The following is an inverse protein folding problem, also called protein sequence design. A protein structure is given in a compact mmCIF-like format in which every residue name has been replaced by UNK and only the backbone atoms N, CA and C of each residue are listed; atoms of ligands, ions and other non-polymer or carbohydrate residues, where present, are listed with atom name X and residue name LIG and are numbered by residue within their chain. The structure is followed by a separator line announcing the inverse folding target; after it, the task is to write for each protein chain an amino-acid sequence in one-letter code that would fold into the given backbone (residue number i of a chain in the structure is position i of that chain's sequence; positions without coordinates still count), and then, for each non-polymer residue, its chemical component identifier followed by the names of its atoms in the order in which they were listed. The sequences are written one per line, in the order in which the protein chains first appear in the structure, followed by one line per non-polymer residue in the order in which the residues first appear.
data_IF_096671582668
#
_entry.id   IF_096671582668
#
_cell.length_a   1.000
_cell.length_b   1.000
_cell.length_c   1.000
_cell.angle_alpha   90.00
_cell.angle_beta   90.00
_cell.angle_gamma   90.00
#
_symmetry.space_group_name_H-M   'P 1'
#
loop_
_entity.id
_entity.type
_entity.pdbx_description
1 polymer ?
#
# COMPACT_ATOMS: atom_id res chain seq x y z
N UNK A 1 -8.86 -36.53 -12.51
CA UNK A 1 -7.63 -35.77 -13.30
C UNK A 1 -7.16 -36.86 -14.32
N UNK A 2 -6.89 -36.71 -15.43
CA UNK A 2 -5.84 -38.22 -16.33
C UNK A 2 -4.25 -37.67 -16.37
N UNK A 3 -3.93 -38.64 -17.00
CA UNK A 3 -2.38 -38.32 -16.60
C UNK A 3 -1.57 -36.76 -17.20
N UNK A 4 -2.21 -36.45 -18.55
CA UNK A 4 -1.78 -35.44 -18.97
C UNK A 4 -2.14 -33.72 -17.97
N UNK A 5 -3.13 -34.19 -17.15
CA UNK A 5 -4.09 -33.25 -16.52
C UNK A 5 -3.28 -32.95 -15.14
N UNK A 6 -2.62 -34.26 -15.05
CA UNK A 6 -1.59 -33.98 -13.46
C UNK A 6 -0.21 -33.35 -13.80
N UNK A 7 -0.04 -33.67 -14.93
CA UNK A 7 1.18 -33.11 -15.89
C UNK A 7 1.60 -31.98 -16.07
N UNK A 8 0.49 -31.32 -16.27
CA UNK A 8 -0.02 -29.86 -16.25
C UNK A 8 0.19 -29.02 -15.20
N UNK A 9 -0.50 -29.72 -14.29
CA UNK A 9 -0.44 -28.97 -12.82
C UNK A 9 0.91 -28.72 -12.40
N UNK A 10 1.51 -30.29 -12.37
CA UNK A 10 3.04 -30.11 -12.30
C UNK A 10 3.97 -29.05 -12.42
N UNK A 11 3.79 -28.80 -13.65
CA UNK A 11 4.65 -28.14 -14.82
C UNK A 11 4.06 -26.24 -14.36
N UNK A 12 2.62 -26.07 -13.62
CA UNK A 12 2.53 -25.02 -13.52
C UNK A 12 2.41 -24.88 -12.23
N UNK A 13 2.85 -25.54 -11.10
CA UNK A 13 3.09 -25.84 -9.80
C UNK A 13 4.72 -25.43 -9.78
N UNK A 14 4.85 -25.22 -10.56
CA UNK A 14 7.13 -25.43 -10.62
C UNK A 14 7.39 -23.62 -11.35
N UNK A 15 6.40 -23.43 -12.03
CA UNK A 15 6.78 -22.33 -12.57
C UNK A 15 6.65 -20.70 -11.78
N UNK A 16 7.33 -20.23 -11.50
CA UNK A 16 7.47 -18.89 -10.21
C UNK A 16 6.52 -18.36 -10.88
N UNK A 17 5.49 -17.62 -9.91
CA UNK A 17 4.79 -16.00 -10.38
C UNK A 17 5.89 -14.71 -10.43
N UNK A 18 5.83 -14.31 -11.82
CA UNK A 18 6.75 -13.63 -12.10
C UNK A 18 5.72 -12.05 -12.00
N UNK A 19 5.46 -11.17 -11.47
CA UNK A 19 4.71 -9.97 -11.40
C UNK A 19 5.84 -8.76 -11.61
N UNK A 20 5.23 -7.98 -12.21
CA UNK A 20 6.09 -7.12 -12.42
C UNK A 20 6.18 -5.87 -10.99
N UNK A 21 6.78 -5.31 -10.18
CA UNK A 21 6.77 -4.92 -9.19
C UNK A 21 6.01 -3.42 -9.47
N UNK A 22 5.12 -3.23 -8.81
CA UNK A 22 4.30 -1.95 -8.33
C UNK A 22 3.19 -1.99 -9.35
N UNK A 23 2.38 -3.77 -10.73
CA UNK A 23 1.40 -3.60 -11.16
C UNK A 23 0.36 -3.61 -10.28
N UNK A 24 -0.56 -2.86 -10.40
CA UNK A 24 -2.05 -3.21 -10.21
C UNK A 24 -1.57 -2.84 -8.18
N UNK A 25 -1.19 -1.55 -7.68
CA UNK A 25 -1.25 -1.75 -7.04
C UNK A 25 -2.04 -0.17 -6.61
N UNK A 26 -3.30 -0.58 -6.12
CA UNK A 26 -3.91 0.28 -6.39
C UNK A 26 -3.95 1.69 -5.02
N UNK A 27 -3.78 0.77 -4.07
CA UNK A 27 -3.51 2.11 -2.72
C UNK A 27 -1.94 3.01 -2.83
N UNK A 28 -1.22 2.08 -3.63
CA UNK A 28 0.06 2.90 -4.10
C UNK A 28 -0.43 3.69 -4.59
N UNK A 29 -0.75 3.54 -6.13
CA UNK A 29 -1.41 4.86 -6.73
C UNK A 29 -1.97 5.59 -6.23
N UNK A 30 -3.50 5.46 -5.52
CA UNK A 30 -3.72 6.49 -5.10
C UNK A 30 -3.03 7.60 -4.02
N UNK A 31 -2.48 6.80 -3.49
CA UNK A 31 -1.39 7.58 -2.44
C UNK A 31 -0.36 8.78 -3.43
N UNK A 32 0.24 7.92 -4.38
CA UNK A 32 0.86 9.05 -5.34
C UNK A 32 0.61 10.15 -5.74
N UNK A 33 -1.18 10.08 -6.51
CA UNK A 33 -2.25 10.49 -7.00
C UNK A 33 -2.41 11.77 -6.05
N UNK A 34 -2.25 11.46 -4.96
CA UNK A 34 -3.18 12.09 -3.93
C UNK A 34 -1.56 13.04 -3.46
N UNK A 35 -0.83 12.29 -3.37
CA UNK A 35 0.74 13.55 -3.10
C UNK A 35 0.79 14.09 -4.37
N UNK A 36 0.62 14.17 -5.65
CA UNK A 36 0.44 15.15 -6.92
C UNK A 36 -0.08 15.85 -6.89
N UNK A 37 -1.61 15.70 -6.03
CA UNK A 37 -2.78 16.75 -6.40
C UNK A 37 -2.48 17.68 -4.93
N UNK A 38 -2.43 17.45 -3.67
CA UNK A 38 -1.96 17.90 -2.44
C UNK A 38 -1.20 17.19 -1.69
N UNK A 39 -0.90 17.57 -0.74
CA UNK A 39 -0.16 16.43 0.18
C UNK A 39 -1.22 16.10 1.73
N UNK A 40 -2.56 17.20 1.80
CA UNK A 40 -3.53 16.59 2.89
C UNK A 40 -4.46 15.69 2.39
N UNK A 41 -5.22 15.71 0.88
CA UNK A 41 -5.01 14.49 0.62
C UNK A 41 -4.94 13.36 0.69
N UNK A 42 -3.21 13.52 0.58
CA UNK A 42 -2.65 12.42 0.58
C UNK A 42 -2.78 11.88 2.33
N UNK A 43 -2.35 12.10 3.14
CA UNK A 43 -2.72 12.21 4.55
C UNK A 43 -4.25 10.95 4.87
N UNK A 44 -5.55 11.79 4.16
CA UNK A 44 -6.60 11.23 4.56
C UNK A 44 -6.83 9.95 3.71
N UNK A 45 -5.93 10.24 2.83
CA UNK A 45 -5.91 8.80 1.78
C UNK A 45 -5.05 7.50 2.65
N UNK A 46 -4.10 8.10 2.87
CA UNK A 46 -3.73 6.99 4.14
C UNK A 46 -4.19 6.97 5.66
N UNK A 47 -4.65 7.54 6.14
CA UNK A 47 -5.68 7.12 7.26
C UNK A 47 -6.55 6.48 7.42
N UNK A 48 -7.32 6.28 6.50
CA UNK A 48 -8.29 5.48 5.54
C UNK A 48 -8.06 4.46 5.15
N UNK A 49 -7.06 4.32 4.77
CA UNK A 49 -6.73 2.79 4.25
C UNK A 49 -5.69 2.24 5.29
N UNK A 50 -5.56 2.67 6.12
CA UNK A 50 -4.71 2.26 7.31
C UNK A 50 -5.52 1.52 8.27
N UNK A 51 -7.09 2.23 8.52
CA UNK A 51 -8.10 1.87 9.01
C UNK A 51 -8.69 0.66 8.56
N UNK A 52 -8.82 0.56 7.42
CA UNK A 52 -9.10 -0.74 6.47
C UNK A 52 -8.43 -1.74 7.22
N UNK A 53 -6.73 -1.48 6.83
CA UNK A 53 -5.96 -2.73 6.82
C UNK A 53 -5.64 -3.02 8.17
N UNK A 54 -6.36 -2.25 9.31
CA UNK A 54 -6.00 -2.79 10.64
C UNK A 54 -7.01 -3.37 10.58
N UNK A 55 -8.89 -3.56 10.10
CA UNK A 55 -9.57 -4.12 10.07
C UNK A 55 -9.66 -5.04 9.60
N UNK A 56 -8.71 -5.58 8.39
CA UNK A 56 -8.86 -6.55 7.86
C UNK A 56 -7.87 -7.63 8.88
N UNK A 57 -6.73 -6.92 9.21
CA UNK A 57 -5.77 -7.62 10.29
C UNK A 57 -6.49 -8.01 11.53
N UNK A 58 -7.26 -7.58 11.67
CA UNK A 58 -8.30 -8.27 13.48
C UNK A 58 -8.61 -9.34 13.17
N UNK A 59 -9.40 -8.87 12.01
CA UNK A 59 -10.17 -10.33 10.76
C UNK A 59 -9.84 -11.59 11.32
N UNK A 60 -8.29 -11.22 10.86
CA UNK A 60 -7.20 -12.76 9.90
C UNK A 60 -6.93 -12.95 11.47
N UNK A 61 -6.26 -11.98 12.49
CA UNK A 61 -6.09 -12.75 13.75
C UNK A 61 -7.06 -13.83 14.51
N UNK A 62 -8.65 -13.39 14.59
CA UNK A 62 -9.39 -13.60 15.15
C UNK A 62 -9.51 -15.08 14.59
N UNK A 63 -9.87 -15.40 12.65
CA UNK A 63 -10.17 -16.25 12.17
C UNK A 63 -9.14 -17.46 12.46
N UNK A 64 -7.55 -16.99 12.62
CA UNK A 64 -6.28 -17.93 12.69
C UNK A 64 -6.84 -18.28 13.96
N UNK A 65 -7.23 -18.00 15.18
CA UNK A 65 -7.00 -18.02 16.46
C UNK A 65 -8.19 -19.58 16.30
N UNK A 66 -9.59 -19.39 15.82
CA UNK A 66 -10.43 -20.37 15.10
C UNK A 66 -9.88 -21.49 14.90
N UNK A 67 -8.74 -21.81 13.97
CA UNK A 67 -8.12 -22.66 13.56
C UNK A 67 -8.43 -23.16 11.87
N UNK A 68 -8.31 -24.29 11.86
CA UNK A 68 -8.72 -25.08 10.55
C UNK A 68 -7.48 -25.70 9.76
N UNK A 69 -8.20 -26.02 8.42
CA UNK A 69 -7.21 -26.85 7.40
C UNK A 69 -5.79 -25.93 7.05
N UNK A 70 -5.06 -26.69 6.65
CA UNK A 70 -3.61 -26.06 6.45
C UNK A 70 -3.57 -24.96 5.36
N UNK A 71 -4.60 -25.51 4.21
CA UNK A 71 -4.79 -24.50 2.82
C UNK A 71 -5.24 -23.24 3.48
N UNK A 72 -6.13 -23.35 4.34
CA UNK A 72 -7.24 -21.87 4.78
C UNK A 72 -6.07 -21.04 5.89
N UNK A 73 -5.29 -21.58 6.50
CA UNK A 73 -4.16 -21.46 7.29
C UNK A 73 -3.39 -20.40 6.74
N UNK A 74 -2.62 -21.15 5.84
CA UNK A 74 -1.63 -20.51 4.76
C UNK A 74 -2.20 -19.24 4.34
N UNK A 75 -3.63 -19.46 3.64
CA UNK A 75 -4.36 -17.98 2.99
C UNK A 75 -4.38 -16.81 4.10
N UNK A 76 -4.61 -17.27 5.51
CA UNK A 76 -4.86 -16.38 6.25
C UNK A 76 -3.43 -15.73 6.86
N UNK A 77 -2.36 -16.43 6.75
CA UNK A 77 -1.21 -16.21 7.81
C UNK A 77 -0.22 -14.95 6.11
N UNK A 78 -0.81 -15.21 4.74
CA UNK A 78 -0.42 -14.70 3.68
C UNK A 78 -0.95 -13.58 3.78
N UNK A 79 -2.22 -13.57 4.17
CA UNK A 79 -3.20 -12.24 4.61
C UNK A 79 -3.09 -11.16 5.29
N UNK A 80 -2.31 -11.79 6.79
CA UNK A 80 -1.41 -10.80 7.46
C UNK A 80 -0.82 -10.50 7.71
N UNK A 81 0.41 -11.24 6.91
CA UNK A 81 1.77 -10.95 6.36
C UNK A 81 1.21 -9.15 5.67
N UNK A 82 1.18 -9.80 4.61
CA UNK A 82 0.39 -8.31 3.67
C UNK A 82 -0.23 -7.29 4.58
N UNK A 83 -1.05 -7.47 5.06
CA UNK A 83 -1.38 -6.67 5.49
C UNK A 83 -0.37 -5.63 6.77
N UNK A 84 0.05 -6.23 7.56
CA UNK A 84 1.39 -5.82 8.35
C UNK A 84 2.39 -5.29 7.30
N UNK A 85 3.07 -5.57 6.14
CA UNK A 85 3.61 -4.85 5.43
C UNK A 85 2.71 -3.34 4.69
N UNK A 86 1.71 -3.40 4.28
CA UNK A 86 0.68 -2.57 4.15
C UNK A 86 0.79 -1.46 5.32
N UNK A 87 0.19 -1.46 6.28
CA UNK A 87 0.57 -1.14 7.57
C UNK A 87 1.93 -0.17 7.53
N UNK A 88 2.86 -0.89 7.52
CA UNK A 88 4.58 -0.48 7.45
C UNK A 88 5.42 0.84 5.84
N UNK A 89 4.18 0.24 4.98
CA UNK A 89 4.18 1.01 4.05
C UNK A 89 3.51 2.59 4.69
N UNK A 90 2.40 2.37 5.07
CA UNK A 90 1.74 3.37 5.14
C UNK A 90 1.93 4.43 6.46
N UNK A 91 2.91 3.98 7.02
CA UNK A 91 3.24 4.78 8.10
C UNK A 91 4.56 5.40 7.51
N UNK A 92 5.45 4.82 6.54
CA UNK A 92 6.76 5.04 5.85
C UNK A 92 6.23 6.57 5.11
N UNK A 93 5.09 5.72 4.13
CA UNK A 93 4.57 6.74 3.58
C UNK A 93 4.05 8.44 3.68
N UNK A 94 3.38 8.11 5.27
CA UNK A 94 2.87 9.19 6.15
C UNK A 94 4.21 10.50 6.95
N UNK A 95 5.44 9.30 7.13
CA UNK A 95 6.38 9.99 7.52
C UNK A 95 7.41 10.82 6.39
N UNK A 96 7.64 10.31 5.15
CA UNK A 96 7.83 11.21 4.16
C UNK A 96 7.35 11.84 3.43
N UNK A 97 5.71 12.12 3.63
CA UNK A 97 4.79 13.26 3.18
C UNK A 97 5.21 14.33 4.59
N UNK A 98 4.89 13.56 5.59
CA UNK A 98 5.57 14.75 6.61
C UNK A 98 6.57 16.45 6.42
N UNK A 99 7.81 14.89 6.03
CA UNK A 99 9.01 15.61 6.02
C UNK A 99 9.31 16.03 4.54
N UNK A 100 7.87 15.74 3.50
CA UNK A 100 8.96 16.76 2.29
C UNK A 100 8.54 17.74 1.97
N UNK A 101 9.78 18.77 1.84
CA UNK A 101 9.83 19.69 1.29
C UNK A 101 8.31 20.41 0.26
N UNK A 102 7.80 21.69 0.31
CA UNK A 102 6.90 22.30 -0.05
C UNK A 102 6.95 22.15 -1.86
N UNK A 103 6.14 21.76 -2.88
CA UNK A 103 5.52 21.71 -3.59
C UNK A 103 6.87 22.84 -4.38
N UNK A 104 6.67 22.97 -6.02
CA UNK A 104 7.50 23.77 -6.62
C UNK A 104 6.57 24.94 -6.70
N UNK A 105 5.03 24.67 -6.72
CA UNK A 105 4.35 26.03 -6.44
C UNK A 105 4.13 26.81 -5.25
N UNK A 106 4.16 25.61 -4.06
CA UNK A 106 4.38 26.36 -2.78
C UNK A 106 5.51 27.13 -2.88
N UNK A 107 6.36 26.89 -2.92
CA UNK A 107 7.79 27.34 -3.37
C UNK A 107 7.63 29.18 -4.03
N UNK A 108 7.59 28.67 -4.77
CA UNK A 108 7.40 29.88 -5.73
C UNK A 108 6.17 30.95 -4.94
N UNK A 109 5.00 30.15 -4.68
CA UNK A 109 4.39 31.18 -4.12
C UNK A 109 4.90 32.05 -3.20
N UNK A 110 5.48 31.22 -2.15
CA UNK A 110 6.24 31.96 -1.01
C UNK A 110 7.22 32.97 -1.22
N UNK A 111 8.34 32.36 -2.44
CA UNK A 111 8.88 33.49 -2.76
C UNK A 111 8.88 34.96 -3.39
N UNK A 112 7.54 34.77 -4.25
CA UNK A 112 6.83 36.14 -4.81
C UNK A 112 6.41 36.55 -3.48
N UNK A 113 5.93 36.26 -2.81
CA UNK A 113 4.96 36.74 -1.14
C UNK A 113 6.28 37.54 -0.54
N UNK A 114 7.43 36.70 -0.31
CA UNK A 114 8.50 37.51 0.27
C UNK A 114 9.37 38.45 -0.50
N UNK A 115 9.61 38.56 -1.90
CA UNK A 115 9.81 40.07 -2.95
C UNK A 115 8.71 40.81 -2.84
N UNK A 116 7.44 40.23 -2.82
CA UNK A 116 6.28 41.86 -2.88
C UNK A 116 6.43 42.31 -1.09
N UNK A 117 6.86 41.23 -0.01
CA UNK A 117 7.12 42.04 0.88
C UNK A 117 8.70 43.16 1.01
N UNK A 118 9.47 42.59 0.40
CA UNK A 118 10.72 42.95 0.26
C UNK A 118 10.71 44.78 -0.44
N UNK A 119 9.89 44.81 -1.64
CA UNK A 119 9.42 45.85 -2.64
C UNK A 119 8.80 46.85 -2.10
N UNK A 120 8.03 46.50 -0.55
CA UNK A 120 7.28 47.45 -0.36
C UNK A 120 8.10 48.16 1.20
#
# INVERSE_FOLDING_TARGET
MTVDGQREVAEWLDTPVQQPLGTRDEIAMKVLVAVHLEATSALDVIDTQRQATMSTLQSVTKLKAEGGELAWLLHLDRTAILAQAELSWLDLAEERIARAPKTSQDQIHDEAQDQALETT
#
